data_IF_451635041075
#
_entry.id   IF_451635041075
#
_cell.length_a   1.000
_cell.length_b   1.000
_cell.length_c   1.000
_cell.angle_alpha   90.00
_cell.angle_beta   90.00
_cell.angle_gamma   90.00
#
_symmetry.space_group_name_H-M   'P 1'
#
loop_
_entity.id
_entity.type
_entity.pdbx_description
1 polymer ?
#
# COMPACT_ATOMS: atom_id res chain seq x y z
N UNK A 1 -9.97 -7.01 -20.86
CA UNK A 1 -10.25 -6.16 -19.42
C UNK A 1 -8.93 -5.21 -18.81
N UNK A 2 -9.21 -4.06 -18.65
CA UNK A 2 -7.83 -4.07 -17.73
C UNK A 2 -7.43 -4.02 -16.42
N UNK A 3 -6.29 -4.90 -16.32
CA UNK A 3 -5.51 -5.68 -15.31
C UNK A 3 -5.89 -4.28 -14.07
N UNK A 4 -6.28 -3.26 -14.04
CA UNK A 4 -5.74 -2.05 -13.07
C UNK A 4 -7.53 -1.84 -12.64
N UNK A 5 -8.24 -2.59 -11.71
CA UNK A 5 -9.55 -1.59 -11.32
C UNK A 5 -9.09 -1.40 -9.73
N UNK A 6 -9.07 0.41 -10.38
CA UNK A 6 -8.76 0.82 -8.67
C UNK A 6 -10.18 0.99 -7.91
N UNK A 7 -11.22 1.02 -8.20
CA UNK A 7 -12.18 1.00 -7.30
C UNK A 7 -12.14 -0.57 -6.62
N UNK A 8 -12.20 -1.54 -7.50
CA UNK A 8 -11.52 -2.88 -6.41
C UNK A 8 -10.32 -3.18 -5.44
N UNK A 9 -9.41 -2.32 -5.94
CA UNK A 9 -8.40 -2.53 -5.47
C UNK A 9 -8.40 -1.71 -3.90
N UNK A 10 -8.80 -1.01 -4.01
CA UNK A 10 -9.03 0.15 -2.76
C UNK A 10 -10.34 0.05 -1.87
N UNK A 11 -11.39 -1.09 -2.03
CA UNK A 11 -12.52 -1.17 -1.32
C UNK A 11 -12.51 -1.81 -0.13
N UNK A 12 -12.33 -0.86 1.03
CA UNK A 12 -12.52 -1.81 2.32
C UNK A 12 -11.56 0.01 2.56
N UNK A 13 -11.01 0.30 2.16
CA UNK A 13 -9.79 1.02 2.84
C UNK A 13 -10.87 2.60 2.80
N UNK A 14 -9.94 3.66 3.86
CA UNK A 14 -10.34 4.67 4.22
C UNK A 14 -10.77 6.10 2.81
N UNK A 15 -11.06 6.67 3.02
CA UNK A 15 -11.54 7.84 2.12
C UNK A 15 -10.38 8.58 1.32
N UNK A 16 -8.95 8.54 2.51
CA UNK A 16 -8.07 9.36 2.53
C UNK A 16 -7.08 8.49 1.73
N UNK A 17 -7.13 7.72 2.25
CA UNK A 17 -6.06 6.03 1.51
C UNK A 17 -6.72 6.30 0.04
N UNK A 18 -7.66 6.23 -0.09
CA UNK A 18 -8.39 5.97 -1.67
C UNK A 18 -8.27 7.62 -2.39
N UNK A 19 -8.60 8.44 -2.12
CA UNK A 19 -7.77 9.28 -2.62
C UNK A 19 -6.80 9.29 -3.08
N UNK A 20 -5.45 9.51 -1.81
CA UNK A 20 -3.87 9.51 -2.36
C UNK A 20 -3.83 8.40 -3.31
N UNK A 21 -4.38 7.16 -3.15
CA UNK A 21 -3.59 6.04 -4.02
C UNK A 21 -4.67 6.34 -5.97
N UNK A 22 -5.45 7.17 -5.83
CA UNK A 22 -5.78 7.82 -7.06
C UNK A 22 -5.45 8.16 -7.88
N UNK A 23 -4.62 9.69 -6.88
CA UNK A 23 -3.81 10.50 -7.26
C UNK A 23 -2.97 10.00 -7.82
N UNK A 24 -2.36 8.73 -7.08
CA UNK A 24 -0.77 8.12 -7.48
C UNK A 24 -0.99 7.22 -8.33
N UNK A 25 -1.74 6.67 -8.77
CA UNK A 25 -2.35 6.06 -9.65
C UNK A 25 -2.42 6.96 -11.37
N UNK A 26 -2.97 8.19 -11.38
CA UNK A 26 -2.47 9.44 -12.41
C UNK A 26 -1.15 10.01 -12.11
N UNK A 27 -0.43 9.92 -11.51
CA UNK A 27 1.14 10.29 -11.48
C UNK A 27 1.77 9.36 -12.23
N UNK A 28 1.30 8.01 -11.85
CA UNK A 28 2.24 6.67 -12.15
C UNK A 28 2.01 6.77 -14.39
N UNK A 29 0.52 6.87 -14.36
CA UNK A 29 0.34 6.42 -15.32
C UNK A 29 0.91 7.87 -16.30
N UNK A 30 0.47 9.23 -16.05
CA UNK A 30 1.89 10.14 -16.86
C UNK A 30 2.95 10.11 -17.15
N UNK A 31 4.17 9.70 -15.75
CA UNK A 31 5.00 9.18 -15.49
C UNK A 31 5.29 7.81 -16.85
N UNK A 32 4.58 7.31 -17.48
CA UNK A 32 4.98 5.96 -18.57
C UNK A 32 4.44 4.91 -17.83
N UNK A 33 4.29 4.47 -16.47
CA UNK A 33 4.33 2.92 -16.10
C UNK A 33 3.50 2.67 -16.54
N UNK A 34 4.12 1.06 -16.84
CA UNK A 34 3.30 0.12 -17.36
C UNK A 34 1.50 -0.49 -16.27
N UNK A 35 0.34 -1.38 -16.68
CA UNK A 35 -0.51 -1.14 -16.43
C UNK A 35 0.26 -2.02 -15.01
N UNK A 36 0.79 -3.44 -15.30
CA UNK A 36 1.05 -4.57 -14.42
C UNK A 36 1.95 -3.43 -13.01
N UNK A 37 2.50 -2.97 -13.73
CA UNK A 37 3.40 -2.05 -12.56
C UNK A 37 3.01 -1.08 -11.79
N UNK A 38 1.92 -0.33 -12.05
CA UNK A 38 0.69 0.38 -11.47
C UNK A 38 0.18 -0.60 -10.57
N UNK A 39 -0.04 -1.92 -10.71
CA UNK A 39 -0.94 -2.62 -10.21
C UNK A 39 0.10 -3.10 -9.00
N UNK A 40 1.09 -3.12 -9.17
CA UNK A 40 1.77 -3.76 -8.13
C UNK A 40 2.08 -2.54 -7.09
N UNK A 41 2.54 -2.04 -7.66
CA UNK A 41 2.53 -0.73 -6.75
C UNK A 41 1.42 -0.59 -5.99
N UNK A 42 0.54 0.22 -6.56
CA UNK A 42 -0.83 0.34 -5.68
C UNK A 42 -1.44 -0.82 -4.38
N UNK A 43 -1.13 -2.13 -5.21
CA UNK A 43 -1.67 -3.10 -4.34
C UNK A 43 -0.62 -3.20 -3.13
N UNK A 44 0.84 -2.85 -3.20
CA UNK A 44 1.54 -3.03 -2.04
C UNK A 44 1.25 -2.13 -0.60
N UNK A 45 0.62 -0.85 -1.45
CA UNK A 45 0.40 0.77 -0.59
C UNK A 45 -1.47 0.19 0.16
N UNK A 46 -1.87 -0.56 -0.90
CA UNK A 46 -3.15 -1.09 -0.03
C UNK A 46 -2.94 -2.24 0.90
N UNK A 47 -2.37 -2.86 0.23
CA UNK A 47 -2.01 -4.27 1.62
C UNK A 47 -1.41 -3.57 3.04
N UNK A 48 -0.82 -2.29 2.96
CA UNK A 48 -0.03 -1.76 3.82
C UNK A 48 -1.35 -0.93 4.62
N UNK A 49 -2.44 -0.53 4.26
CA UNK A 49 -3.55 -0.03 4.86
C UNK A 49 -4.17 -1.43 5.20
N UNK A 50 -4.43 -2.31 5.17
CA UNK A 50 -5.48 -3.36 5.03
C UNK A 50 -4.88 -4.05 6.60
N UNK A 51 -3.33 -4.02 6.70
CA UNK A 51 -2.56 -4.86 7.89
C UNK A 51 -3.13 -3.84 9.04
N UNK A 52 -2.62 -1.91 8.60
CA UNK A 52 -2.73 -1.40 9.87
C UNK A 52 -4.04 -1.48 10.46
N UNK A 53 -5.57 -1.65 9.39
CA UNK A 53 -6.67 -1.52 9.88
C UNK A 53 -6.85 -2.76 10.91
N UNK A 54 -6.50 -3.79 10.24
CA UNK A 54 -6.59 -5.55 10.35
C UNK A 54 -5.85 -6.19 11.27
N UNK A 55 -4.63 -6.07 11.40
CA UNK A 55 -3.68 -7.00 11.84
C UNK A 55 -2.17 -6.49 12.76
N UNK A 56 -2.26 -5.10 12.69
CA UNK A 56 -1.15 -4.08 13.42
C UNK A 56 -1.65 -4.44 15.04
N UNK A 57 -0.64 -4.97 15.48
CA UNK A 57 -0.42 -4.97 17.00
C UNK A 57 -0.20 -3.02 17.85
N UNK A 58 0.01 -2.38 17.03
CA UNK A 58 0.17 -1.38 17.34
C UNK A 58 -1.37 -0.21 17.62
N UNK A 59 -1.12 -0.08 18.98
CA UNK A 59 -2.43 0.57 19.26
C UNK A 59 -2.64 2.12 18.86
N UNK A 60 -1.68 2.36 18.27
CA UNK A 60 -1.64 3.66 17.38
C UNK A 60 -1.97 3.57 15.47
N UNK A 61 -1.87 2.47 15.11
CA UNK A 61 -1.97 2.06 13.74
C UNK A 61 -3.66 2.84 13.17
N UNK A 62 -4.02 2.56 14.22
CA UNK A 62 -5.72 3.64 13.63
C UNK A 62 -5.70 4.54 12.70
N UNK A 63 -4.81 5.80 13.12
CA UNK A 63 -4.67 6.82 12.69
C UNK A 63 -3.81 6.60 11.43
N UNK A 64 -3.10 5.91 11.02
CA UNK A 64 -1.96 5.40 10.14
C UNK A 64 -3.18 4.54 8.88
N UNK A 65 -4.03 3.74 9.31
CA UNK A 65 -5.29 3.01 8.56
C UNK A 65 -6.28 4.15 8.16
N UNK A 66 -6.62 5.11 8.84
CA UNK A 66 -7.28 5.98 7.86
C UNK A 66 -6.57 7.15 7.23
N UNK A 67 -5.03 7.44 7.47
CA UNK A 67 -4.28 8.52 6.48
C UNK A 67 -2.89 7.74 6.57
N UNK A 68 -2.90 8.26 4.97
CA UNK A 68 -1.35 6.94 4.75
C UNK A 68 -0.12 7.83 5.62
N UNK A 69 -0.52 9.31 5.56
CA UNK A 69 0.37 10.59 6.06
C UNK A 69 1.20 10.26 7.83
N UNK A 70 0.46 9.14 8.56
CA UNK A 70 0.48 9.13 10.28
C UNK A 70 1.20 8.13 9.56
N UNK A 71 1.86 7.56 8.89
CA UNK A 71 2.40 5.42 8.65
C UNK A 71 3.74 6.32 9.07
N UNK A 72 4.21 5.48 9.69
CA UNK A 72 5.75 5.79 10.01
C UNK A 72 6.41 4.76 9.63
N UNK A 73 7.99 5.11 9.98
CA UNK A 73 8.83 3.44 9.45
C UNK A 73 8.55 2.56 10.46
N UNK A 74 8.01 2.25 11.73
CA UNK A 74 8.09 1.18 12.25
C UNK A 74 7.04 0.28 11.66
N UNK A 75 5.61 0.93 11.26
CA UNK A 75 4.49 0.39 10.77
C UNK A 75 5.12 -0.31 9.61
N UNK A 76 6.08 0.08 8.43
CA UNK A 76 6.25 -0.34 7.77
C UNK A 76 7.16 -1.33 7.98
N UNK A 77 8.25 -1.38 8.91
CA UNK A 77 8.72 -2.49 9.51
C UNK A 77 7.81 -3.82 10.33
N UNK A 78 6.84 -3.91 10.86
CA UNK A 78 5.90 -4.71 11.19
C UNK A 78 5.43 -5.06 10.08
N UNK A 79 4.81 -4.62 8.94
CA UNK A 79 4.09 -4.97 7.62
C UNK A 79 5.13 -6.06 7.32
N UNK A 80 6.83 -5.55 6.99
CA UNK A 80 7.38 -6.41 6.37
C UNK A 80 7.54 -7.83 7.16
N UNK A 81 7.85 -7.74 8.65
CA UNK A 81 8.13 -8.72 9.39
C UNK A 81 6.42 -9.53 9.21
N UNK A 82 5.39 -9.16 9.59
CA UNK A 82 4.33 -9.89 8.78
C UNK A 82 3.81 -10.34 8.12
N UNK A 83 4.21 -9.95 6.42
CA UNK A 83 4.76 -10.43 5.39
C UNK A 83 5.57 -11.66 5.21
N UNK A 84 6.51 -11.42 5.89
CA UNK A 84 7.65 -12.74 6.09
C UNK A 84 6.84 -13.84 6.43
N UNK A 85 6.36 -13.73 7.65
CA UNK A 85 5.75 -14.75 8.43
C UNK A 85 4.33 -15.33 8.39
N UNK A 86 3.66 -14.60 7.30
CA UNK A 86 2.68 -15.03 6.82
C UNK A 86 2.80 -15.36 4.98
N UNK A 87 3.17 -14.87 4.26
CA UNK A 87 3.59 -15.26 2.65
C UNK A 87 4.70 -15.98 3.12
N UNK A 88 6.07 -14.28 2.30
CA UNK A 88 7.64 -15.19 2.29
C UNK A 88 8.43 -14.09 1.91
N UNK A 89 9.47 -13.94 2.46
CA UNK A 89 10.50 -13.31 2.22
C UNK A 89 10.58 -12.43 0.96
N UNK A 90 10.14 -13.00 -0.24
CA UNK A 90 10.54 -12.55 -1.70
C UNK A 90 9.39 -11.58 -2.04
N UNK A 91 7.70 -12.10 -1.41
CA UNK A 91 6.78 -11.09 -1.19
C UNK A 91 7.43 -9.88 -0.38
N UNK A 92 7.35 -9.93 0.75
CA UNK A 92 8.01 -9.13 1.66
C UNK A 92 8.93 -7.92 0.94
N UNK A 93 9.80 -8.74 0.29
CA UNK A 93 10.62 -7.59 -0.53
C UNK A 93 10.24 -6.75 -1.61
N UNK A 94 9.37 -7.31 -2.47
CA UNK A 94 8.93 -6.72 -3.43
C UNK A 94 7.80 -5.64 -2.74
N UNK A 95 6.81 -6.24 -2.01
CA UNK A 95 6.09 -5.06 -1.17
C UNK A 95 6.94 -4.02 -0.31
N UNK A 96 8.09 -4.05 -0.07
CA UNK A 96 8.58 -2.89 0.16
C UNK A 96 9.19 -2.18 -0.37
N UNK A 97 9.62 -2.32 -1.84
CA UNK A 97 10.06 -1.96 -2.84
C UNK A 97 8.79 -1.04 -3.28
N UNK A 98 7.41 -1.59 -3.50
CA UNK A 98 6.51 -0.55 -3.70
C UNK A 98 6.08 0.24 -3.05
N UNK A 99 6.55 0.11 -1.32
CA UNK A 99 6.13 1.05 -0.47
C UNK A 99 7.12 2.31 -0.44
N UNK A 100 8.29 1.97 -0.43
CA UNK A 100 9.60 2.74 -1.12
C UNK A 100 8.94 3.82 -2.11
N UNK A 101 8.71 3.58 -3.17
CA UNK A 101 7.49 4.08 -4.61
C UNK A 101 7.06 4.97 -4.03
N UNK A 102 5.99 4.68 -2.99
CA UNK A 102 4.96 5.29 -2.32
C UNK A 102 5.58 6.85 -1.81
N UNK A 103 5.88 6.12 -0.69
CA UNK A 103 6.45 7.42 0.18
C UNK A 103 7.91 8.01 0.30
N UNK A 104 8.41 7.89 -1.13
CA UNK A 104 9.48 8.57 -1.66
C UNK A 104 9.06 9.46 -2.78
N UNK A 105 7.54 9.38 -3.54
CA UNK A 105 6.86 9.89 -4.08
C UNK A 105 7.13 11.49 -3.99
#
# INVERSE_FOLDING_TARGET
MPLLDLTKITTGLSKTWTGYLGDWDRTLRSAGHPETTRYNYLLAATQLARYLEEYSPDPDADDAADDPCEVTKAHIEAFQAWMIETRSGATALNKHKGLQQFFNG
#
